data_IF_705702630517
#
_entry.id   IF_705702630517
#
_cell.length_a   1.000
_cell.length_b   1.000
_cell.length_c   1.000
_cell.angle_alpha   90.00
_cell.angle_beta   90.00
_cell.angle_gamma   90.00
#
_symmetry.space_group_name_H-M   'P 1'
#
loop_
_entity.id
_entity.type
_entity.pdbx_description
1 polymer ?
#
# COMPACT_ATOMS: atom_id res chain seq x y z
N UNK A 1 -1.55 -11.54 18.08
CA UNK A 1 -0.57 -12.00 16.87
C UNK A 1 0.65 -11.46 16.59
N UNK A 2 1.45 -12.19 16.08
CA UNK A 2 3.00 -11.99 15.45
C UNK A 2 3.00 -11.98 14.50
N UNK A 3 3.58 -11.00 13.54
CA UNK A 3 3.73 -11.76 12.09
C UNK A 3 5.59 -11.20 11.91
N UNK A 4 5.98 -11.93 10.67
CA UNK A 4 7.62 -11.91 10.39
C UNK A 4 7.45 -10.64 9.46
N UNK A 5 8.43 -10.37 10.02
CA UNK A 5 8.99 -8.62 9.00
C UNK A 5 10.26 -8.84 8.44
N UNK A 6 10.46 -8.57 7.17
CA UNK A 6 11.67 -8.57 5.89
C UNK A 6 11.37 -7.75 4.92
N UNK A 7 12.83 -7.88 4.08
CA UNK A 7 12.91 -7.42 3.19
C UNK A 7 12.75 -8.10 2.12
N UNK A 8 12.01 -8.31 1.00
CA UNK A 8 12.28 -9.31 0.51
C UNK A 8 13.04 -9.35 -0.88
N UNK A 9 13.45 -10.61 -1.02
CA UNK A 9 14.05 -10.98 -2.10
C UNK A 9 13.11 -10.75 -3.52
N UNK A 10 13.98 -10.53 -4.83
CA UNK A 10 13.04 -10.43 -6.06
C UNK A 10 12.58 -11.86 -6.37
N UNK A 11 11.06 -11.92 -6.54
CA UNK A 11 10.83 -13.32 -6.82
C UNK A 11 10.22 -14.30 -5.35
N UNK A 12 10.30 -13.62 -4.37
CA UNK A 12 9.84 -13.93 -2.98
C UNK A 12 8.23 -14.32 -2.67
N UNK A 13 7.41 -15.19 -2.62
CA UNK A 13 6.20 -15.71 -2.15
C UNK A 13 5.57 -14.61 -0.98
N UNK A 14 4.68 -14.23 -1.22
CA UNK A 14 3.72 -13.39 -0.41
C UNK A 14 3.13 -14.85 0.44
N UNK A 15 3.33 -14.89 1.76
CA UNK A 15 2.41 -15.02 2.44
C UNK A 15 2.03 -14.90 3.78
N UNK A 16 1.00 -15.68 4.11
CA UNK A 16 0.25 -14.78 5.24
C UNK A 16 0.69 -14.87 6.80
N UNK A 17 1.12 -13.83 7.47
CA UNK A 17 1.43 -13.80 8.73
C UNK A 17 2.85 -12.54 8.33
N UNK A 18 3.10 -12.32 6.89
CA UNK A 18 4.44 -11.80 6.76
C UNK A 18 4.06 -10.42 6.74
N UNK A 19 4.62 -9.52 6.80
CA UNK A 19 5.01 -8.02 6.06
C UNK A 19 6.28 -7.79 5.43
N UNK A 20 6.33 -7.36 4.45
CA UNK A 20 7.56 -7.25 3.31
C UNK A 20 7.86 -5.61 3.16
N UNK A 21 8.66 -5.04 3.01
CA UNK A 21 9.22 -3.36 3.57
C UNK A 21 9.98 -3.84 2.24
N UNK A 22 9.79 -2.92 1.64
CA UNK A 22 10.30 -2.11 0.40
C UNK A 22 11.79 -1.96 0.92
N UNK A 23 12.86 -2.22 -0.15
CA UNK A 23 14.18 -1.93 0.13
C UNK A 23 14.53 -0.69 -0.43
N UNK A 24 15.71 0.32 0.35
CA UNK A 24 15.41 1.63 0.07
C UNK A 24 16.17 2.59 -1.15
N UNK A 25 16.60 1.16 -1.68
CA UNK A 25 17.25 1.44 -3.42
C UNK A 25 16.14 0.51 -4.58
N UNK A 26 14.64 0.22 -4.11
CA UNK A 26 14.80 -0.52 -5.00
C UNK A 26 13.04 -0.35 -5.12
N UNK A 27 12.00 -0.34 -6.56
CA UNK A 27 10.66 -0.05 -6.26
C UNK A 27 10.35 -1.90 -5.87
N UNK A 28 9.58 -1.39 -5.28
CA UNK A 28 8.69 -2.81 -4.81
C UNK A 28 7.33 -2.84 -5.63
N UNK A 29 6.92 -4.59 -6.20
CA UNK A 29 5.28 -4.87 -6.56
C UNK A 29 5.54 -5.84 -6.22
N UNK A 30 3.67 -5.87 -6.45
CA UNK A 30 3.02 -7.71 -6.22
C UNK A 30 2.53 -7.97 -7.48
N UNK A 31 3.04 -9.05 -8.19
CA UNK A 31 2.58 -9.80 -8.91
C UNK A 31 1.90 -11.07 -8.95
N UNK A 32 1.57 -11.71 -9.80
CA UNK A 32 0.80 -12.80 -10.06
C UNK A 32 1.95 -14.21 -10.52
N UNK A 33 2.35 -15.03 -9.93
CA UNK A 33 2.84 -16.22 -10.87
C UNK A 33 1.80 -16.93 -10.02
N UNK A 34 1.50 -17.49 -11.50
CA UNK A 34 0.03 -18.65 -11.12
C UNK A 34 -0.92 -18.58 -9.99
N UNK A 35 -1.03 -19.30 -9.13
CA UNK A 35 -2.04 -19.23 -7.94
C UNK A 35 -1.30 -18.27 -6.52
N UNK A 36 -0.25 -17.98 -6.64
CA UNK A 36 0.49 -17.32 -6.14
C UNK A 36 0.40 -15.81 -5.85
N UNK A 37 1.17 -15.15 -5.06
CA UNK A 37 1.47 -13.38 -5.48
C UNK A 37 2.88 -13.68 -4.92
N UNK A 38 3.93 -12.77 -5.67
CA UNK A 38 5.18 -12.55 -5.29
C UNK A 38 5.74 -11.51 -5.00
N UNK A 39 6.62 -11.01 -4.60
CA UNK A 39 7.49 -9.57 -4.82
C UNK A 39 8.48 -9.37 -5.67
N UNK A 40 8.27 -8.63 -6.49
CA UNK A 40 8.88 -8.09 -7.48
C UNK A 40 9.81 -7.23 -6.99
N UNK A 41 11.13 -7.03 -7.46
CA UNK A 41 12.05 -5.88 -7.35
C UNK A 41 12.26 -5.45 -8.85
N UNK A 42 12.57 -4.14 -8.58
CA UNK A 42 12.58 -3.44 -10.02
C UNK A 42 13.51 -2.10 -9.92
N UNK A 43 14.84 -2.23 -10.73
CA UNK A 43 15.74 -1.22 -10.36
C UNK A 43 15.41 0.42 -11.57
N UNK A 44 13.81 -0.08 -11.74
CA UNK A 44 13.59 0.93 -12.66
C UNK A 44 13.97 2.88 -11.95
N UNK A 45 13.84 3.91 -12.89
CA UNK A 45 14.15 4.93 -12.20
C UNK A 45 13.27 5.29 -11.25
N UNK A 46 13.45 6.62 -10.41
CA UNK A 46 12.15 6.87 -9.60
C UNK A 46 11.28 7.78 -10.39
N UNK A 47 9.74 7.08 -9.66
CA UNK A 47 8.10 7.88 -9.52
C UNK A 47 8.04 8.79 -9.04
N UNK A 48 8.07 9.85 -9.36
CA UNK A 48 7.18 10.79 -8.31
C UNK A 48 8.49 11.46 -7.72
N UNK A 49 9.81 11.25 -8.36
CA UNK A 49 10.68 11.59 -7.50
C UNK A 49 11.23 10.77 -6.29
N UNK A 50 10.33 9.55 -6.10
CA UNK A 50 11.08 8.22 -5.15
C UNK A 50 11.17 7.06 -5.45
N UNK A 51 12.03 6.58 -4.99
CA UNK A 51 12.70 5.14 -5.22
C UNK A 51 12.51 4.39 -4.10
N UNK A 52 12.09 3.56 -3.33
CA UNK A 52 10.80 3.02 -3.69
C UNK A 52 9.96 4.58 -3.97
N UNK A 53 8.85 3.59 -4.77
CA UNK A 53 7.78 4.56 -4.48
C UNK A 53 6.09 4.32 -4.52
N UNK A 54 5.50 4.75 -3.93
CA UNK A 54 4.77 4.16 -3.48
C UNK A 54 3.32 3.72 -4.75
N UNK A 55 3.55 5.16 -5.52
CA UNK A 55 2.61 4.52 -6.52
C UNK A 55 3.32 3.77 -7.43
N UNK A 56 4.30 3.18 -7.75
CA UNK A 56 4.75 1.86 -8.31
C UNK A 56 4.00 1.04 -7.96
N UNK A 57 4.12 0.66 -6.34
CA UNK A 57 3.63 -0.54 -5.56
C UNK A 57 2.10 -0.28 -5.52
N UNK A 58 1.58 0.43 -5.49
CA UNK A 58 0.23 0.39 -4.84
C UNK A 58 -0.60 -0.03 -6.62
N UNK A 59 -0.17 0.54 -7.91
CA UNK A 59 -0.50 0.19 -9.12
C UNK A 59 -0.57 -1.14 -9.80
N UNK A 60 1.12 -1.45 -9.32
CA UNK A 60 0.69 -3.09 -9.27
C UNK A 60 0.06 -3.95 -8.07
N UNK A 61 -0.43 -3.25 -7.31
CA UNK A 61 -1.54 -4.14 -6.62
C UNK A 61 -2.91 -4.25 -7.13
N UNK A 62 -2.82 -2.84 -7.64
CA UNK A 62 -4.29 -2.56 -8.41
C UNK A 62 -4.43 -3.33 -9.86
N UNK A 63 -3.49 -3.50 -10.38
CA UNK A 63 -3.51 -4.51 -11.54
C UNK A 63 -3.69 -5.93 -11.33
N UNK A 64 -2.70 -6.05 -10.30
CA UNK A 64 -2.52 -7.79 -9.97
C UNK A 64 -3.58 -8.52 -9.06
N UNK A 65 -3.71 -7.36 -7.82
CA UNK A 65 -4.32 -8.52 -6.70
C UNK A 65 -6.36 -7.84 -6.51
N UNK A 66 -6.50 -6.15 -7.09
CA UNK A 66 -8.00 -5.68 -7.11
C UNK A 66 -8.39 -5.90 -6.10
N UNK A 67 -9.37 -6.50 -5.87
CA UNK A 67 -10.68 -6.24 -5.22
C UNK A 67 -10.13 -7.11 -3.25
N UNK A 68 -9.22 -7.86 -4.16
CA UNK A 68 -8.42 -8.71 -2.36
C UNK A 68 -7.81 -7.67 -1.40
N UNK A 69 -7.62 -6.55 -2.06
CA UNK A 69 -6.44 -5.68 -1.22
C UNK A 69 -6.72 -4.88 -0.57
N UNK A 70 -6.44 -4.36 0.11
CA UNK A 70 -6.81 -3.07 1.12
C UNK A 70 -5.84 -2.14 1.17
N UNK A 71 -5.99 -0.78 0.98
CA UNK A 71 -4.99 0.30 0.86
C UNK A 71 -5.01 1.11 1.77
N UNK A 72 -3.33 1.22 2.70
CA UNK A 72 -3.53 2.29 3.94
C UNK A 72 -2.58 3.35 3.61
N UNK A 73 -2.81 4.52 3.76
CA UNK A 73 -1.89 5.78 3.44
C UNK A 73 -1.61 6.01 4.77
N UNK A 74 -0.41 6.37 5.27
CA UNK A 74 -0.33 7.12 6.99
C UNK A 74 0.54 8.09 6.40
N UNK A 75 0.59 9.24 7.80
CA UNK A 75 1.26 10.44 7.65
C UNK A 75 2.52 10.36 6.91
N UNK A 76 2.56 11.21 5.70
CA UNK A 76 3.76 11.51 4.89
C UNK A 76 3.71 12.21 4.43
N UNK A 77 5.06 13.22 3.35
CA UNK A 77 4.97 14.57 3.31
C UNK A 77 5.06 14.33 1.56
N UNK A 78 4.11 14.64 0.50
CA UNK A 78 4.60 14.89 -0.63
C UNK A 78 3.17 14.24 -0.76
N UNK A 79 2.88 13.82 -2.27
CA UNK A 79 1.79 13.54 -2.92
C UNK A 79 2.03 11.60 -3.30
N UNK A 80 3.42 11.25 -3.34
CA UNK A 80 3.25 9.34 -3.89
C UNK A 80 1.82 8.90 -3.31
N UNK A 81 1.66 8.00 -4.12
CA UNK A 81 0.81 6.61 -3.82
C UNK A 81 -1.06 7.47 -3.88
N UNK A 82 -1.15 8.54 -4.39
CA UNK A 82 -2.31 9.20 -4.41
C UNK A 82 -3.17 8.32 -5.48
N UNK A 83 -2.47 8.78 -6.60
CA UNK A 83 -2.69 8.18 -8.28
C UNK A 83 -2.54 6.59 -7.69
N UNK A 84 -1.48 6.16 -7.33
CA UNK A 84 -2.08 4.21 -7.37
C UNK A 84 -3.19 3.99 -6.57
N UNK A 85 -3.19 4.70 -5.13
CA UNK A 85 -4.08 4.27 -4.61
C UNK A 85 -5.79 4.91 -4.81
N UNK A 86 -5.95 5.45 -5.86
CA UNK A 86 -6.97 5.59 -6.49
C UNK A 86 -7.24 4.83 -7.39
N UNK A 87 -6.07 3.98 -8.37
CA UNK A 87 -6.57 2.60 -9.57
C UNK A 87 -6.52 1.76 -8.43
N UNK A 88 -5.98 1.38 -7.56
CA UNK A 88 -6.95 0.67 -6.31
C UNK A 88 -8.08 0.30 -6.28
N UNK A 89 -8.76 1.66 -5.86
CA UNK A 89 -10.16 2.01 -5.59
C UNK A 89 -10.44 1.72 -6.71
N UNK A 90 -10.58 1.91 -7.98
CA UNK A 90 -10.94 1.55 -9.20
C UNK A 90 -11.40 0.20 -9.36
N UNK A 91 -10.55 -0.69 -8.94
CA UNK A 91 -10.06 -1.78 -9.22
C UNK A 91 -10.69 -2.86 -8.08
N UNK A 92 -11.29 -2.18 -7.22
CA UNK A 92 -12.75 -2.67 -5.95
C UNK A 92 -11.96 -2.89 -4.65
N UNK A 93 -10.47 -2.17 -4.48
CA UNK A 93 -10.04 -2.37 -2.90
C UNK A 93 -10.45 -1.61 -2.30
N UNK A 94 -10.39 -1.74 -1.23
CA UNK A 94 -10.56 -1.00 0.13
C UNK A 94 -9.53 -0.47 0.87
N UNK A 95 -9.92 1.27 0.84
CA UNK A 95 -8.55 1.98 0.94
C UNK A 95 -9.12 2.86 2.52
N UNK A 96 -7.84 2.90 3.31
CA UNK A 96 -8.28 3.85 3.80
C UNK A 96 -7.33 4.66 4.51
N UNK A 97 -7.07 5.71 5.21
CA UNK A 97 -5.81 7.04 5.24
C UNK A 97 -6.24 7.47 6.43
N UNK A 98 -5.06 8.01 6.56
CA UNK A 98 -5.15 8.31 8.38
C UNK A 98 -5.38 9.78 8.70
N UNK A 99 -6.32 10.56 9.08
CA UNK A 99 -6.96 11.53 9.50
C UNK A 99 -5.96 12.94 9.36
N UNK A 100 -6.08 13.57 9.31
CA UNK A 100 -5.36 15.12 9.43
C UNK A 100 -4.93 15.05 11.04
N UNK A 101 -5.99 15.45 11.75
CA UNK A 101 -5.91 15.32 13.16
C UNK A 101 -4.26 14.63 13.84
N UNK A 102 -4.71 13.31 13.65
CA UNK A 102 -3.53 12.26 13.89
C UNK A 102 -2.02 12.69 13.18
N UNK A 103 -2.25 12.95 11.68
CA UNK A 103 -0.92 13.51 11.40
C UNK A 103 0.11 14.12 11.47
N UNK A 104 1.34 13.45 11.71
CA UNK A 104 2.08 14.75 11.52
C UNK A 104 2.31 15.60 10.41
N UNK A 105 2.39 15.30 9.35
CA UNK A 105 1.94 16.08 7.78
C UNK A 105 1.21 15.17 7.05
N UNK A 106 0.28 15.82 7.01
CA UNK A 106 -1.34 15.49 5.63
C UNK A 106 -0.94 15.23 4.59
N UNK A 107 0.47 15.19 4.10
CA UNK A 107 0.87 15.57 2.55
C UNK A 107 0.08 14.33 1.67
N UNK A 108 0.40 12.76 2.00
CA UNK A 108 0.36 12.19 1.21
C UNK A 108 -1.20 11.70 1.42
N UNK A 109 -1.80 11.52 2.77
CA UNK A 109 -3.06 11.29 3.35
C UNK A 109 -4.09 12.03 2.28
N UNK A 110 -3.70 13.50 2.51
CA UNK A 110 -4.36 14.85 2.23
C UNK A 110 -4.73 14.65 0.70
N UNK A 111 -3.25 14.50 0.18
CA UNK A 111 -3.20 14.06 -1.55
C UNK A 111 -4.71 13.49 -2.19
N UNK A 112 -4.20 11.87 -1.15
CA UNK A 112 -4.98 10.90 -1.71
C UNK A 112 -6.56 11.19 -1.08
N UNK A 113 -6.94 11.76 -0.42
CA UNK A 113 -8.10 11.73 0.13
C UNK A 113 -8.57 13.16 -1.27
N UNK A 114 -8.24 14.09 -1.26
CA UNK A 114 -8.77 15.20 -2.46
C UNK A 114 -8.64 14.23 -3.56
N UNK A 115 -8.25 13.67 -4.48
CA UNK A 115 -9.02 12.87 -5.66
C UNK A 115 -9.47 11.75 -5.57
N UNK A 116 -10.26 11.64 -4.27
CA UNK A 116 -11.26 10.66 -4.04
C UNK A 116 -10.89 9.63 -4.23
N UNK A 117 -9.68 8.71 -3.33
CA UNK A 117 -8.63 7.60 -3.87
C UNK A 117 -9.30 7.12 -2.61
N UNK A 118 -9.67 7.44 -1.41
CA UNK A 118 -10.24 7.12 0.40
C UNK A 118 -11.55 6.70 0.76
N UNK A 119 -11.70 5.36 0.84
CA UNK A 119 -13.18 5.15 1.39
C UNK A 119 -13.65 5.64 2.54
N UNK A 120 -12.69 5.83 3.62
CA UNK A 120 -12.79 5.93 4.76
C UNK A 120 -11.26 6.70 5.63
N UNK A 121 -11.63 7.63 6.10
CA UNK A 121 -10.52 8.34 6.89
C UNK A 121 -10.71 7.77 8.67
N UNK A 122 -9.66 7.89 9.38
CA UNK A 122 -9.57 7.21 10.68
C UNK A 122 -8.38 7.83 11.46
N UNK A 123 -8.29 7.68 12.17
CA UNK A 123 -7.19 7.77 13.75
C UNK A 123 -5.97 7.39 13.23
N UNK A 124 -4.85 7.49 13.85
CA UNK A 124 -3.66 6.33 13.50
C UNK A 124 -3.92 5.01 14.73
N UNK A 125 -4.74 5.33 16.08
CA UNK A 125 -5.28 4.45 16.57
C UNK A 125 -6.39 3.63 16.09
N UNK A 126 -7.36 3.86 15.69
CA UNK A 126 -8.17 3.61 14.52
C UNK A 126 -7.55 2.20 13.55
N UNK A 127 -6.76 2.82 12.79
CA UNK A 127 -6.46 1.92 11.80
C UNK A 127 -5.24 0.08 11.97
N UNK A 128 -5.14 0.30 12.95
CA UNK A 128 -4.39 -1.09 13.06
C UNK A 128 -5.55 -1.75 13.40
N UNK A 129 -6.82 -1.40 13.91
CA UNK A 129 -8.09 -1.95 14.79
C UNK A 129 -8.68 -2.21 13.41
N UNK A 130 -8.81 -1.65 11.60
CA UNK A 130 -9.39 -1.42 10.61
C UNK A 130 -8.78 -2.67 9.88
N UNK A 131 -7.39 -2.13 9.99
CA UNK A 131 -6.66 -3.71 9.00
C UNK A 131 -6.89 -5.17 9.69
N UNK A 132 -6.86 -5.28 10.85
CA UNK A 132 -7.18 -6.24 11.75
C UNK A 132 -8.94 -7.00 11.59
N UNK A 133 -9.75 -5.80 11.92
CA UNK A 133 -11.21 -6.12 10.91
C UNK A 133 -11.48 -6.70 9.92
N UNK A 134 -10.29 -6.47 8.58
CA UNK A 134 -10.32 -6.39 7.13
C UNK A 134 -9.72 -7.69 7.03
N UNK A 135 -8.91 -8.09 7.53
CA UNK A 135 -8.04 -8.97 7.69
C UNK A 135 -8.93 -10.10 8.12
N UNK A 136 -9.84 -10.28 9.20
CA UNK A 136 -11.02 -11.23 9.99
C UNK A 136 -11.64 -11.64 8.96
N UNK A 137 -12.53 -10.39 8.00
CA UNK A 137 -13.53 -10.94 7.58
C UNK A 137 -13.70 -11.44 6.17
N UNK A 138 -12.18 -11.95 5.96
CA UNK A 138 -12.22 -12.48 4.43
C UNK A 138 -12.08 -13.66 4.37
#
# INVERSE_FOLDING_TARGET
>A
SQVTVCEPSDGQKILPGYVYIAPGDKHLMVERCGAEYICKLSDGPPVSRHKPSVDVMFRSVAQNVGPNAMGVMLTGMGADGAQGMLEMKQQGAYNISQDEDSCVVWGMPGSAVKIGAVDKELTLSEIGKEILKYCMSS
#
